data_IF_021967175820
#
_entry.id   IF_021967175820
#
_cell.length_a   1.000
_cell.length_b   1.000
_cell.length_c   1.000
_cell.angle_alpha   90.00
_cell.angle_beta   90.00
_cell.angle_gamma   90.00
#
_symmetry.space_group_name_H-M   'P 1'
#
loop_
_entity.id
_entity.type
_entity.pdbx_description
1 polymer ?
#
# COMPACT_ATOMS: atom_id res chain seq x y z
N UNK A 1 -24.32 -76.06 40.29
CA UNK A 1 -25.58 -77.17 40.17
C UNK A 1 -26.65 -75.93 40.70
N UNK A 2 -27.51 -75.95 39.64
CA UNK A 2 -28.79 -74.76 40.07
C UNK A 2 -28.82 -73.21 39.87
N UNK A 3 -28.47 -73.44 38.75
CA UNK A 3 -29.28 -71.79 37.80
C UNK A 3 -30.54 -71.38 37.99
N UNK A 4 -31.23 -70.14 37.33
CA UNK A 4 -32.70 -69.75 37.33
C UNK A 4 -33.09 -69.01 37.91
N UNK A 5 -33.91 -67.60 38.34
CA UNK A 5 -34.03 -66.71 36.80
C UNK A 5 -34.67 -65.55 37.09
N UNK A 6 -34.36 -64.35 35.96
CA UNK A 6 -34.44 -63.06 36.13
C UNK A 6 -36.20 -62.65 35.98
N UNK A 7 -36.35 -61.15 36.43
CA UNK A 7 -37.66 -60.54 36.19
C UNK A 7 -37.23 -59.28 35.23
N UNK A 8 -38.24 -58.98 34.29
CA UNK A 8 -38.75 -58.32 33.04
C UNK A 8 -39.78 -57.53 34.09
N UNK A 9 -39.64 -56.18 33.44
CA UNK A 9 -40.55 -55.35 33.63
C UNK A 9 -40.09 -53.89 32.72
N UNK A 10 -40.39 -52.96 31.72
CA UNK A 10 -41.67 -53.04 31.30
C UNK A 10 -41.30 -51.12 30.89
N UNK A 11 -41.79 -50.99 29.47
CA UNK A 11 -42.13 -50.27 28.88
C UNK A 11 -41.96 -48.55 28.56
N UNK A 12 -42.23 -48.12 27.24
CA UNK A 12 -42.18 -47.19 26.82
C UNK A 12 -41.88 -46.41 25.62
N UNK A 13 -41.53 -46.13 24.57
CA UNK A 13 -40.50 -45.55 23.54
C UNK A 13 -41.41 -44.25 23.68
N UNK A 14 -40.38 -43.47 23.48
CA UNK A 14 -40.63 -41.55 23.03
C UNK A 14 -39.03 -41.65 21.99
N UNK A 15 -39.68 -40.06 21.04
CA UNK A 15 -38.63 -40.58 19.72
C UNK A 15 -37.19 -39.70 19.91
N UNK A 16 -36.28 -40.73 19.15
CA UNK A 16 -35.03 -40.48 19.08
C UNK A 16 -34.57 -38.88 18.37
N UNK A 17 -34.46 -37.79 18.77
CA UNK A 17 -33.16 -37.23 18.65
C UNK A 17 -31.87 -37.36 17.68
N UNK A 18 -31.39 -37.38 16.51
CA UNK A 18 -30.42 -37.89 16.30
C UNK A 18 -29.34 -37.35 17.32
N UNK A 19 -28.47 -37.81 17.68
CA UNK A 19 -27.13 -37.34 18.09
C UNK A 19 -26.26 -37.23 17.05
N UNK A 20 -25.74 -36.53 16.59
CA UNK A 20 -24.49 -35.82 16.21
C UNK A 20 -23.55 -36.74 16.62
N UNK A 21 -22.76 -37.63 15.95
CA UNK A 21 -21.54 -38.67 16.34
C UNK A 21 -20.52 -37.39 16.10
N UNK A 22 -19.29 -37.26 16.93
CA UNK A 22 -18.12 -36.61 16.99
C UNK A 22 -17.43 -37.59 15.61
N UNK A 23 -17.07 -36.77 14.60
CA UNK A 23 -16.45 -37.50 13.67
C UNK A 23 -14.52 -36.44 13.74
N UNK A 24 -14.03 -37.36 14.31
CA UNK A 24 -12.25 -37.17 14.42
C UNK A 24 -12.12 -36.20 13.21
N UNK A 25 -11.87 -34.80 13.38
CA UNK A 25 -11.61 -33.81 12.69
C UNK A 25 -10.16 -34.55 11.62
N UNK A 26 -9.76 -34.56 10.58
CA UNK A 26 -8.58 -34.86 10.01
C UNK A 26 -8.09 -33.44 10.10
N UNK A 27 -6.33 -33.31 10.38
CA UNK A 27 -5.19 -32.39 10.24
C UNK A 27 -5.61 -31.84 9.44
N UNK A 28 -5.23 -30.53 9.12
CA UNK A 28 -5.13 -29.53 8.12
C UNK A 28 -4.07 -30.10 6.92
N UNK A 29 -4.75 -30.18 5.65
CA UNK A 29 -3.54 -30.41 4.74
C UNK A 29 -2.79 -29.44 4.75
N UNK A 30 -1.54 -29.75 4.63
CA UNK A 30 -0.25 -28.78 4.39
C UNK A 30 -0.96 -27.85 3.18
N UNK A 31 -0.71 -26.78 4.12
CA UNK A 31 -1.05 -25.49 2.98
C UNK A 31 -0.05 -25.53 1.73
N UNK A 32 -0.36 -26.06 0.53
CA UNK A 32 0.70 -26.12 -0.62
C UNK A 32 1.05 -24.56 -0.78
N UNK A 33 2.37 -24.04 -0.57
CA UNK A 33 2.80 -23.07 -0.78
C UNK A 33 3.09 -22.58 -2.26
N UNK A 34 2.34 -22.51 -2.87
CA UNK A 34 2.26 -22.16 -4.63
C UNK A 34 3.39 -21.18 -4.73
N UNK A 35 4.54 -21.84 -4.83
CA UNK A 35 5.92 -20.74 -5.32
C UNK A 35 5.57 -19.91 -6.13
N UNK A 36 5.41 -18.33 -5.78
CA UNK A 36 5.50 -16.77 -6.35
C UNK A 36 6.23 -17.36 -7.91
N UNK A 37 5.23 -16.99 -9.17
CA UNK A 37 5.97 -17.29 -10.47
C UNK A 37 5.80 -15.92 -11.37
N UNK A 38 6.17 -15.79 -11.87
CA UNK A 38 6.53 -14.49 -12.63
C UNK A 38 5.75 -15.04 -14.16
N UNK A 39 4.77 -13.78 -14.69
CA UNK A 39 3.56 -14.59 -15.28
C UNK A 39 4.85 -14.80 -16.91
N UNK A 40 5.66 -14.03 -16.72
CA UNK A 40 6.71 -14.30 -17.83
C UNK A 40 7.78 -14.90 -17.85
N UNK A 41 7.77 -15.85 -16.55
CA UNK A 41 8.85 -16.98 -16.41
C UNK A 41 10.34 -16.14 -15.10
N UNK A 42 10.31 -14.95 -15.78
CA UNK A 42 11.62 -14.13 -15.25
C UNK A 42 11.63 -14.24 -13.66
N UNK A 43 12.88 -15.37 -13.34
CA UNK A 43 13.46 -15.21 -12.10
C UNK A 43 14.69 -14.73 -11.44
N UNK A 44 14.81 -14.09 -10.17
CA UNK A 44 16.31 -13.26 -9.89
C UNK A 44 17.51 -13.91 -10.08
N UNK A 45 18.40 -13.01 -9.92
CA UNK A 45 19.78 -13.90 -10.86
C UNK A 45 20.36 -15.29 -10.13
N UNK A 46 19.71 -14.69 -8.72
CA UNK A 46 20.61 -15.99 -7.68
C UNK A 46 19.84 -17.52 -8.11
N UNK A 47 18.89 -17.90 -8.71
CA UNK A 47 18.11 -18.46 -9.34
C UNK A 47 18.62 -19.46 -10.89
N UNK A 48 19.47 -18.52 -11.30
CA UNK A 48 20.70 -19.26 -12.62
C UNK A 48 21.23 -20.62 -12.40
N UNK A 49 22.12 -20.68 -11.28
CA UNK A 49 23.08 -21.43 -10.89
C UNK A 49 22.25 -23.03 -10.84
N UNK A 50 21.23 -22.72 -9.97
CA UNK A 50 20.11 -23.95 -9.74
C UNK A 50 19.42 -24.69 -11.00
N UNK A 51 19.21 -23.34 -11.98
CA UNK A 51 18.40 -23.60 -12.72
C UNK A 51 19.57 -24.41 -14.38
N UNK A 52 20.87 -24.02 -14.18
CA UNK A 52 21.86 -24.60 -14.67
C UNK A 52 22.37 -26.08 -14.70
N UNK A 53 22.16 -26.64 -13.29
CA UNK A 53 22.81 -27.58 -12.98
C UNK A 53 21.47 -28.56 -12.90
N UNK A 54 19.81 -28.02 -13.02
CA UNK A 54 19.12 -28.79 -13.96
C UNK A 54 19.08 -28.79 -15.59
N UNK A 55 20.42 -28.58 -16.40
CA UNK A 55 20.17 -28.43 -17.77
C UNK A 55 19.22 -27.38 -18.31
N UNK A 56 19.25 -26.04 -17.90
CA UNK A 56 18.37 -25.15 -18.28
C UNK A 56 19.26 -24.14 -18.95
N UNK A 57 19.44 -23.76 -20.26
CA UNK A 57 20.31 -23.09 -20.67
C UNK A 57 19.76 -21.24 -20.47
N UNK A 58 20.39 -20.59 -19.89
CA UNK A 58 20.24 -18.70 -20.00
C UNK A 58 19.64 -18.43 -21.46
N UNK A 59 18.53 -17.92 -21.69
CA UNK A 59 18.42 -17.12 -22.82
C UNK A 59 18.47 -16.20 -23.73
N UNK A 60 19.23 -15.44 -22.26
CA UNK A 60 19.44 -13.69 -22.71
C UNK A 60 20.22 -13.83 -23.63
N UNK A 61 21.85 -14.66 -23.47
CA UNK A 61 22.84 -14.67 -24.85
C UNK A 61 22.44 -15.32 -26.20
N UNK A 62 21.77 -15.65 -26.51
CA UNK A 62 21.17 -16.30 -27.55
C UNK A 62 19.83 -15.47 -27.97
N UNK A 63 19.18 -14.70 -27.23
CA UNK A 63 18.04 -13.90 -27.55
C UNK A 63 18.14 -12.38 -27.67
N UNK A 64 19.74 -12.25 -27.23
CA UNK A 64 19.95 -10.58 -27.51
C UNK A 64 20.92 -10.16 -28.17
N UNK A 65 21.90 -11.48 -28.69
CA UNK A 65 23.05 -11.65 -30.15
C UNK A 65 23.77 -10.20 -29.08
N UNK A 66 24.40 -9.49 -29.83
CA UNK A 66 25.54 -9.12 -29.34
C UNK A 66 25.12 -7.92 -27.95
N UNK A 67 23.61 -7.22 -28.24
CA UNK A 67 23.29 -6.86 -26.49
C UNK A 67 23.40 -7.34 -25.31
N UNK A 68 23.75 -8.83 -25.16
CA UNK A 68 23.28 -9.73 -24.04
C UNK A 68 24.84 -9.01 -22.88
N UNK A 69 25.42 -8.25 -22.99
CA UNK A 69 26.43 -8.15 -22.31
C UNK A 69 26.14 -6.48 -21.62
N UNK A 70 25.12 -6.16 -22.40
CA UNK A 70 24.50 -4.45 -21.39
C UNK A 70 24.28 -4.77 -20.21
N UNK A 71 24.02 -4.19 -19.32
CA UNK A 71 23.29 -4.43 -18.26
C UNK A 71 21.60 -3.96 -18.28
N UNK A 72 20.52 -4.77 -17.37
CA UNK A 72 19.57 -4.80 -17.34
C UNK A 72 19.25 -3.28 -17.32
N UNK A 73 19.80 -2.02 -16.28
CA UNK A 73 19.32 -0.97 -16.33
C UNK A 73 19.36 -0.29 -18.42
N UNK A 74 20.84 -0.25 -18.76
CA UNK A 74 20.94 0.21 -20.03
C UNK A 74 20.08 -0.64 -20.89
N UNK A 75 19.59 -1.60 -20.96
CA UNK A 75 18.50 -2.11 -22.30
C UNK A 75 16.99 -1.79 -21.63
N UNK A 76 17.02 -1.21 -20.02
CA UNK A 76 15.78 -0.94 -19.79
C UNK A 76 15.54 0.86 -20.53
N UNK A 77 16.86 1.48 -20.28
CA UNK A 77 16.74 2.36 -21.23
C UNK A 77 16.78 3.04 -21.98
N UNK A 78 17.19 2.21 -23.11
CA UNK A 78 16.60 1.47 -24.73
C UNK A 78 15.35 1.74 -24.66
N UNK A 79 14.92 0.50 -24.33
CA UNK A 79 13.49 0.03 -24.53
C UNK A 79 12.36 0.98 -24.24
N UNK A 80 12.72 1.84 -23.22
CA UNK A 80 11.85 3.19 -22.71
C UNK A 80 11.50 4.22 -24.08
N UNK A 81 12.59 4.20 -24.69
CA UNK A 81 12.78 5.48 -25.87
C UNK A 81 11.65 4.47 -27.09
N UNK A 82 11.10 3.38 -26.97
CA UNK A 82 10.62 3.08 -27.85
C UNK A 82 8.88 3.09 -27.91
N UNK A 83 8.60 4.21 -29.35
CA UNK A 83 6.83 3.90 -29.23
C UNK A 83 6.17 3.06 -29.17
N UNK A 84 4.98 2.54 -28.93
CA UNK A 84 4.05 1.41 -29.01
C UNK A 84 4.37 0.65 -29.82
N UNK A 85 4.35 1.02 -31.20
CA UNK A 85 4.22 0.18 -31.88
C UNK A 85 5.59 -0.16 -32.03
N UNK A 86 6.42 0.18 -31.80
CA UNK A 86 7.79 -0.24 -32.23
C UNK A 86 8.23 -1.24 -31.13
N UNK A 87 7.70 -1.24 -29.70
CA UNK A 87 7.88 -1.99 -28.71
C UNK A 87 7.14 -3.08 -28.67
N UNK A 88 5.97 -3.11 -29.58
CA UNK A 88 5.34 -4.32 -30.00
C UNK A 88 6.04 -5.57 -31.26
N UNK A 89 6.32 -4.81 -31.91
CA UNK A 89 7.46 -5.21 -33.33
C UNK A 89 8.65 -5.79 -32.62
N UNK A 90 8.97 -5.18 -31.74
CA UNK A 90 10.12 -5.29 -31.29
C UNK A 90 10.04 -6.54 -29.99
N UNK A 91 8.85 -6.87 -29.22
CA UNK A 91 8.77 -8.23 -28.84
C UNK A 91 8.66 -9.22 -29.25
N UNK A 92 8.80 -9.22 -30.88
CA UNK A 92 8.47 -10.29 -31.71
C UNK A 92 10.12 -10.70 -31.97
N UNK A 93 10.76 -10.28 -31.53
CA UNK A 93 12.18 -10.63 -32.34
C UNK A 93 12.68 -11.93 -31.47
N UNK A 94 12.58 -12.11 -29.86
CA UNK A 94 13.07 -13.18 -29.72
C UNK A 94 12.64 -13.49 -28.03
N UNK A 95 12.69 -14.57 -27.15
CA UNK A 95 12.46 -14.67 -26.56
C UNK A 95 12.75 -13.76 -25.16
N UNK A 96 13.76 -13.16 -25.30
CA UNK A 96 14.40 -12.31 -24.92
C UNK A 96 14.06 -10.98 -25.10
N UNK A 97 13.95 -10.67 -25.90
CA UNK A 97 13.22 -9.50 -26.16
C UNK A 97 11.89 -9.21 -25.91
N UNK A 98 11.33 -10.46 -26.33
CA UNK A 98 9.73 -9.80 -25.70
C UNK A 98 9.47 -10.32 -24.64
N UNK A 99 10.36 -10.26 -23.23
CA UNK A 99 10.53 -10.40 -21.74
C UNK A 99 10.69 -8.65 -21.53
N UNK A 100 11.46 -8.18 -22.29
CA UNK A 100 11.64 -6.70 -21.78
C UNK A 100 10.77 -6.08 -22.29
N UNK A 101 10.10 -6.19 -23.30
CA UNK A 101 9.14 -5.35 -24.21
C UNK A 101 7.78 -5.06 -23.22
N UNK A 102 7.67 -6.43 -22.84
CA UNK A 102 6.76 -6.44 -21.41
C UNK A 102 6.85 -6.39 -20.46
N UNK A 103 7.37 -5.63 -19.89
CA UNK A 103 8.04 -4.57 -18.38
C UNK A 103 7.03 -3.90 -18.79
N UNK A 104 6.08 -3.96 -17.61
CA UNK A 104 4.67 -3.31 -17.86
C UNK A 104 4.69 -1.81 -17.33
N UNK A 105 5.74 -1.06 -16.82
CA UNK A 105 6.30 0.30 -16.53
C UNK A 105 6.53 1.15 -17.42
N UNK A 106 6.94 0.42 -18.86
CA UNK A 106 6.95 1.53 -20.19
C UNK A 106 5.66 1.25 -20.09
N UNK A 107 4.73 0.26 -20.45
CA UNK A 107 2.93 0.17 -20.91
C UNK A 107 2.15 1.51 -19.85
N UNK A 108 2.70 1.53 -18.68
CA UNK A 108 2.09 2.40 -17.65
C UNK A 108 2.40 3.85 -18.13
N UNK A 109 4.15 3.89 -18.36
CA UNK A 109 4.21 5.42 -18.53
C UNK A 109 3.22 6.13 -20.08
N UNK A 110 3.25 4.80 -21.06
CA UNK A 110 2.50 5.10 -22.19
C UNK A 110 0.99 5.58 -21.82
N UNK A 111 0.86 4.30 -21.54
CA UNK A 111 -0.64 5.08 -20.69
C UNK A 111 -0.91 6.19 -20.62
N UNK A 112 -0.16 6.43 -19.60
CA UNK A 112 -0.27 8.14 -18.43
C UNK A 112 -0.31 8.75 -18.94
N UNK A 113 0.88 9.26 -20.12
CA UNK A 113 1.41 9.95 -21.00
C UNK A 113 0.41 10.53 -22.51
N UNK A 114 -0.52 9.02 -22.95
CA UNK A 114 -1.14 9.14 -23.78
C UNK A 114 -2.72 9.75 -23.37
N UNK A 115 -3.13 8.72 -22.25
CA UNK A 115 -4.24 8.97 -21.82
C UNK A 115 -4.77 9.54 -20.64
N UNK A 116 -3.79 10.01 -20.17
CA UNK A 116 -4.20 10.75 -18.81
C UNK A 116 -4.49 9.35 -17.79
N UNK A 117 -5.64 10.22 -17.05
CA UNK A 117 -7.07 9.35 -16.07
C UNK A 117 -7.69 8.77 -17.00
N UNK A 118 -8.16 9.10 -18.15
CA UNK A 118 -9.17 8.10 -19.47
C UNK A 118 -8.72 6.97 -20.12
N UNK A 119 -8.43 6.16 -19.56
CA UNK A 119 -8.01 4.65 -20.26
C UNK A 119 -8.90 3.43 -19.70
N UNK A 120 -8.93 2.86 -19.86
CA UNK A 120 -10.02 1.46 -19.83
C UNK A 120 -8.70 0.52 -19.33
N UNK A 121 -8.96 0.42 -17.88
CA UNK A 121 -8.76 -0.27 -17.14
C UNK A 121 -8.23 -1.72 -17.57
N UNK A 122 -7.34 -2.58 -17.77
CA UNK A 122 -7.30 -3.74 -17.45
C UNK A 122 -6.06 -4.79 -16.90
N UNK A 123 -5.93 -6.05 -16.83
CA UNK A 123 -5.09 -6.63 -15.84
C UNK A 123 -3.38 -6.35 -15.84
N UNK A 124 -3.09 -6.07 -16.94
CA UNK A 124 -1.92 -5.02 -17.27
C UNK A 124 -1.58 -3.62 -17.81
N UNK A 125 -0.96 -2.76 -17.88
CA UNK A 125 -0.88 -1.59 -18.38
C UNK A 125 -0.55 -1.99 -19.87
N UNK A 126 0.02 -2.95 -20.49
CA UNK A 126 -0.19 -3.01 -21.80
C UNK A 126 -1.56 -3.27 -22.57
N UNK A 127 -2.27 -4.42 -21.77
CA UNK A 127 -3.53 -4.83 -21.83
C UNK A 127 -4.75 -3.71 -21.88
N UNK A 128 -4.39 -2.53 -20.93
CA UNK A 128 -4.80 -1.17 -20.78
C UNK A 128 -4.71 -0.15 -21.93
N UNK A 129 -3.54 -0.29 -22.68
CA UNK A 129 -2.74 0.62 -23.56
C UNK A 129 -3.93 -0.27 -24.65
N UNK A 130 -4.00 -1.36 -24.58
CA UNK A 130 -4.75 -1.83 -26.09
C UNK A 130 -5.96 -1.53 -26.02
N UNK A 131 -6.60 -1.99 -25.02
CA UNK A 131 -7.82 -1.49 -24.62
C UNK A 131 -8.61 -0.26 -24.83
N UNK A 132 -7.75 0.74 -24.70
CA UNK A 132 -8.19 2.00 -25.05
C UNK A 132 -7.98 2.32 -26.66
N UNK A 133 -6.46 2.39 -26.66
CA UNK A 133 -6.27 2.96 -28.32
C UNK A 133 -6.70 2.23 -29.31
N UNK A 134 -7.73 0.56 -29.30
CA UNK A 134 -8.01 -0.24 -29.97
C UNK A 134 -8.87 -1.06 -29.83
N UNK A 135 -9.84 0.00 -29.48
CA UNK A 135 -11.55 -0.80 -28.52
C UNK A 135 -12.14 -1.47 -29.74
N UNK A 136 -11.71 -1.32 -31.08
CA UNK A 136 -12.51 -2.38 -31.70
C UNK A 136 -11.43 -3.34 -32.29
N UNK A 137 -10.67 -3.95 -31.72
CA UNK A 137 -9.42 -5.23 -31.88
C UNK A 137 -10.39 -6.52 -30.85
N UNK A 138 -11.66 -6.95 -30.63
CA UNK A 138 -12.08 -8.03 -29.70
C UNK A 138 -10.63 -8.72 -29.17
N UNK A 139 -10.17 -8.45 -27.80
CA UNK A 139 -8.99 -9.06 -27.41
C UNK A 139 -9.63 -10.57 -27.01
N UNK A 140 -8.98 -10.97 -28.14
CA UNK A 140 -8.74 -12.64 -27.60
C UNK A 140 -7.99 -12.83 -27.06
N UNK A 141 -8.28 -13.52 -25.61
CA UNK A 141 -7.04 -13.52 -24.30
C UNK A 141 -6.01 -14.40 -24.98
N UNK A 142 -4.83 -13.62 -25.45
CA UNK A 142 -3.58 -14.37 -26.12
C UNK A 142 -3.10 -15.11 -24.56
N UNK A 143 -2.99 -16.21 -24.60
CA UNK A 143 -1.71 -16.44 -23.21
C UNK A 143 -0.62 -16.15 -23.29
N UNK A 144 -0.13 -15.80 -22.38
CA UNK A 144 1.18 -15.47 -22.09
C UNK A 144 2.61 -16.26 -22.64
N UNK A 145 3.39 -16.25 -22.56
CA UNK A 145 4.52 -17.16 -23.35
C UNK A 145 5.19 -17.35 -21.96
N UNK A 146 5.33 -18.08 -21.48
CA UNK A 146 6.03 -18.21 -20.15
C UNK A 146 8.15 -18.71 -20.52
N UNK A 147 8.88 -17.47 -20.27
CA UNK A 147 10.07 -17.69 -20.86
C UNK A 147 10.87 -18.87 -19.27
N UNK A 148 11.30 -19.67 -20.17
CA UNK A 148 12.79 -20.31 -19.17
C UNK A 148 13.88 -19.67 -19.65
N UNK A 149 14.56 -19.46 -18.33
CA UNK A 149 15.98 -19.24 -18.71
C UNK A 149 16.40 -17.60 -18.60
N UNK A 150 15.13 -17.09 -18.38
CA UNK A 150 15.29 -15.12 -18.07
C UNK A 150 15.05 -14.94 -16.56
N UNK A 151 16.72 -14.63 -15.81
CA UNK A 151 16.97 -14.01 -14.87
C UNK A 151 17.33 -12.28 -14.98
N UNK A 152 16.74 -11.93 -14.29
CA UNK A 152 16.36 -10.29 -13.76
C UNK A 152 16.37 -9.86 -12.63
N UNK A 153 16.85 -9.51 -11.66
CA UNK A 153 16.14 -9.11 -10.13
C UNK A 153 15.56 -7.55 -10.53
N UNK A 154 15.75 -6.59 -11.70
CA UNK A 154 15.32 -5.45 -12.19
C UNK A 154 13.98 -5.48 -12.98
N UNK A 155 13.50 -6.53 -13.28
CA UNK A 155 12.24 -6.92 -14.02
C UNK A 155 11.74 -7.86 -13.06
N UNK A 156 12.16 -8.37 -12.25
CA UNK A 156 11.23 -9.20 -11.09
C UNK A 156 11.00 -8.78 -9.78
N UNK A 157 11.84 -7.52 -9.48
CA UNK A 157 11.60 -7.56 -8.63
C UNK A 157 10.28 -6.49 -7.86
N UNK A 158 9.91 -5.90 -9.39
CA UNK A 158 8.38 -4.86 -9.33
C UNK A 158 7.16 -6.07 -9.24
N UNK A 159 7.32 -6.88 -9.61
CA UNK A 159 6.28 -7.95 -9.74
C UNK A 159 6.39 -8.54 -8.44
N UNK A 160 7.12 -8.79 -8.00
CA UNK A 160 7.41 -9.56 -6.19
C UNK A 160 6.64 -8.29 -5.99
N UNK A 161 7.28 -7.29 -5.85
CA UNK A 161 6.74 -6.37 -4.50
C UNK A 161 5.19 -6.07 -4.64
N UNK A 162 4.80 -6.15 -5.81
CA UNK A 162 2.89 -5.99 -6.75
C UNK A 162 2.16 -7.20 -6.19
N UNK A 163 3.43 -8.46 -5.62
CA UNK A 163 2.41 -9.52 -5.38
C UNK A 163 2.41 -9.96 -3.81
N UNK A 164 3.45 -8.93 -3.58
CA UNK A 164 4.13 -9.86 -1.86
C UNK A 164 2.77 -9.37 -1.11
N UNK A 165 2.16 -8.11 -1.10
CA UNK A 165 1.17 -7.55 -0.04
C UNK A 165 0.48 -9.28 0.62
N UNK A 166 -0.40 -9.62 -0.47
CA UNK A 166 -0.74 -10.97 -0.12
C UNK A 166 -0.57 -12.09 0.61
N UNK A 167 1.01 -12.24 0.93
CA UNK A 167 1.71 -13.26 1.39
C UNK A 167 2.84 -12.12 3.37
N UNK A 168 3.12 -11.25 2.60
CA UNK A 168 3.17 -10.45 3.76
C UNK A 168 2.06 -9.51 4.83
N UNK A 169 1.41 -8.99 4.44
CA UNK A 169 0.30 -8.33 5.10
C UNK A 169 -0.59 -9.40 5.97
N UNK A 170 -0.64 -10.85 5.57
CA UNK A 170 -1.14 -12.11 6.23
C UNK A 170 -0.31 -12.73 7.52
N UNK A 171 0.92 -12.12 7.36
CA UNK A 171 1.55 -12.36 8.37
C UNK A 171 1.32 -11.78 9.99
N UNK A 172 0.63 -12.92 10.65
CA UNK A 172 0.40 -12.42 12.07
C UNK A 172 1.03 -11.32 12.86
N UNK A 173 2.52 -11.88 12.66
CA UNK A 173 3.54 -10.83 13.55
C UNK A 173 3.62 -9.09 13.21
N UNK A 174 3.44 -9.02 11.58
CA UNK A 174 3.14 -7.48 11.44
C UNK A 174 1.92 -6.70 11.82
N UNK A 175 0.69 -7.48 12.29
CA UNK A 175 -0.11 -7.11 12.39
C UNK A 175 -0.19 -6.96 14.14
N UNK A 176 0.30 -7.77 15.13
CA UNK A 176 0.44 -7.84 16.07
C UNK A 176 1.29 -6.78 16.95
N UNK A 177 2.25 -6.58 16.18
CA UNK A 177 3.28 -5.44 16.94
C UNK A 177 2.22 -4.06 16.64
N UNK A 178 2.22 -3.80 18.03
CA UNK A 178 1.64 -2.31 18.11
C UNK A 178 2.62 -1.67 19.91
N UNK A 179 3.25 -0.36 19.16
CA UNK A 179 3.93 0.32 20.34
C UNK A 179 3.58 1.28 20.63
N UNK A 180 3.09 1.64 19.41
CA UNK A 180 2.08 3.62 19.15
C UNK A 180 0.92 3.49 20.42
N UNK A 181 1.38 3.98 21.45
CA UNK A 181 0.15 4.60 22.28
C UNK A 181 -1.72 4.44 21.89
N UNK A 182 -2.54 3.74 22.37
CA UNK A 182 -3.45 3.91 22.00
C UNK A 182 -4.47 4.74 23.29
N UNK A 183 -5.39 5.80 22.97
CA UNK A 183 -6.31 6.48 23.63
C UNK A 183 -7.51 6.46 23.17
N UNK A 184 -8.70 6.62 24.11
CA UNK A 184 -10.22 7.29 24.00
C UNK A 184 -9.84 8.60 23.52
N UNK A 185 -10.35 8.83 22.86
CA UNK A 185 -9.92 11.28 22.38
C UNK A 185 -11.63 11.10 22.84
N UNK A 186 -12.40 10.02 23.09
CA UNK A 186 -13.40 10.31 23.76
C UNK A 186 -13.94 10.84 25.23
N UNK A 187 -12.26 10.45 25.93
CA UNK A 187 -12.21 10.65 27.35
C UNK A 187 -11.04 11.68 27.75
N UNK A 188 -9.76 11.64 26.95
CA UNK A 188 -9.00 12.64 26.99
C UNK A 188 -9.07 14.07 26.61
N UNK A 189 -9.10 14.89 27.59
CA UNK A 189 -9.01 15.92 27.71
C UNK A 189 -8.12 16.82 26.91
N UNK A 190 -8.24 18.06 25.62
CA UNK A 190 -7.52 19.09 25.51
C UNK A 190 -5.95 19.35 25.93
N UNK A 191 -6.08 19.46 27.26
CA UNK A 191 -5.05 19.70 28.43
C UNK A 191 -4.16 18.59 28.34
N UNK A 192 -4.43 17.57 28.59
CA UNK A 192 -4.38 15.97 28.92
C UNK A 192 -3.65 15.83 27.76
N UNK A 193 -3.88 15.88 26.37
CA UNK A 193 -3.34 15.06 25.11
C UNK A 193 -2.45 16.92 24.55
N UNK A 194 -2.78 17.86 25.21
CA UNK A 194 -0.82 18.78 24.91
C UNK A 194 0.06 18.11 25.94
N UNK A 195 -0.21 18.25 27.20
CA UNK A 195 0.71 17.90 28.06
C UNK A 195 1.36 16.58 28.06
N UNK A 196 0.78 15.26 27.59
CA UNK A 196 0.89 14.17 27.37
C UNK A 196 1.71 13.53 25.95
N UNK A 197 1.13 14.40 24.99
CA UNK A 197 1.19 13.78 23.70
C UNK A 197 2.28 15.08 23.19
N UNK A 198 1.35 16.40 22.25
CA UNK A 198 1.45 17.35 22.06
C UNK A 198 3.36 18.02 22.09
N UNK A 199 2.80 18.21 23.33
CA UNK A 199 4.13 19.19 24.25
C UNK A 199 5.78 18.32 23.93
N UNK A 200 5.67 16.98 24.39
CA UNK A 200 6.52 16.09 24.19
C UNK A 200 6.92 15.43 23.22
N UNK A 201 6.13 15.99 22.34
CA UNK A 201 6.68 15.42 20.84
C UNK A 201 6.08 14.05 20.69
N UNK A 202 5.38 13.30 21.13
CA UNK A 202 4.87 11.99 21.40
C UNK A 202 3.76 11.03 20.31
N UNK A 203 3.72 10.33 19.12
CA UNK A 203 2.85 9.98 18.39
C UNK A 203 1.90 9.43 19.35
N UNK A 204 0.74 9.47 18.96
CA UNK A 204 -0.93 9.05 19.48
C UNK A 204 -1.59 8.53 18.61
N UNK A 205 -2.04 7.23 18.62
CA UNK A 205 -3.28 6.68 18.45
C UNK A 205 -4.33 7.04 18.89
N UNK A 206 -5.44 8.39 18.39
CA UNK A 206 -6.78 8.08 19.27
C UNK A 206 -7.87 7.90 18.70
N UNK A 207 -8.68 6.84 19.71
CA UNK A 207 -9.63 5.98 19.13
C UNK A 207 -10.89 6.70 19.46
N UNK A 208 -12.29 6.86 18.91
CA UNK A 208 -13.52 7.36 18.80
C UNK A 208 -13.59 8.62 18.85
N UNK A 209 -12.80 9.39 17.90
CA UNK A 209 -12.64 10.83 17.53
C UNK A 209 -13.25 10.94 16.48
N UNK A 210 -13.75 10.11 15.50
CA UNK A 210 -14.48 10.80 14.20
C UNK A 210 -16.27 9.89 14.39
N UNK A 211 -16.16 9.59 15.67
CA UNK A 211 -17.62 8.55 15.31
C UNK A 211 -19.04 9.54 14.93
N UNK A 212 -18.67 10.75 14.97
CA UNK A 212 -19.88 11.48 14.42
C UNK A 212 -19.77 12.08 13.11
N UNK A 213 -18.64 11.87 12.51
CA UNK A 213 -18.20 12.12 11.12
C UNK A 213 -19.48 12.36 10.04
N UNK A 214 -20.08 12.62 9.16
CA UNK A 214 -20.43 11.93 8.26
C UNK A 214 -19.95 11.18 7.26
N UNK A 215 -18.36 11.37 6.74
CA UNK A 215 -17.36 10.83 6.37
C UNK A 215 -17.28 8.87 6.65
N UNK A 216 -17.41 9.26 7.98
CA UNK A 216 -16.90 7.82 8.75
C UNK A 216 -18.56 7.20 8.14
N UNK A 217 -19.59 7.38 7.57
CA UNK A 217 -20.70 6.13 7.97
C UNK A 217 -21.14 6.33 6.35
N UNK A 218 -20.82 7.35 5.93
CA UNK A 218 -21.61 7.94 4.65
C UNK A 218 -20.64 8.22 3.09
N UNK A 219 -19.55 8.05 3.37
CA UNK A 219 -18.25 7.95 2.59
C UNK A 219 -18.10 6.57 1.63
N UNK A 220 -19.13 6.04 1.20
CA UNK A 220 -19.25 4.57 0.25
C UNK A 220 -18.98 5.08 -1.21
N UNK A 221 -18.76 3.66 -2.25
CA UNK A 221 -18.46 4.19 -3.29
C UNK A 221 -19.79 4.96 -4.30
N UNK A 222 -20.85 4.58 -3.71
CA UNK A 222 -22.28 5.10 -4.12
C UNK A 222 -21.92 6.24 -4.00
N UNK A 223 -22.11 6.70 -2.76
CA UNK A 223 -21.83 8.29 -2.07
C UNK A 223 -20.92 8.82 -2.97
N UNK A 224 -19.56 8.56 -3.11
CA UNK A 224 -18.60 8.62 -3.48
C UNK A 224 -18.75 8.99 -5.39
N UNK A 225 -19.03 8.29 -5.83
CA UNK A 225 -19.43 8.52 -6.92
C UNK A 225 -20.69 9.46 -7.52
N UNK A 226 -21.69 9.79 -6.65
CA UNK A 226 -23.21 10.40 -6.94
C UNK A 226 -22.03 11.65 -6.46
N UNK A 227 -21.44 12.48 -5.34
CA UNK A 227 -20.96 13.68 -4.95
C UNK A 227 -19.80 14.05 -5.50
N UNK A 228 -19.06 13.09 -6.10
CA UNK A 228 -17.98 13.79 -7.16
C UNK A 228 -18.07 13.78 -8.13
N UNK A 229 -18.94 12.89 -8.99
CA UNK A 229 -19.55 12.65 -10.57
C UNK A 229 -18.03 12.66 -11.21
N UNK A 230 -18.13 13.93 -12.37
CA UNK A 230 -16.66 13.52 -12.93
C UNK A 230 -15.69 14.58 -12.68
N UNK A 231 -15.87 15.12 -11.51
CA UNK A 231 -15.05 15.81 -10.77
C UNK A 231 -13.76 15.28 -10.67
N UNK A 232 -12.68 15.85 -11.18
CA UNK A 232 -10.87 15.02 -11.21
C UNK A 232 -9.85 15.65 -9.61
N UNK A 233 -9.90 13.83 -9.50
CA UNK A 233 -8.80 14.02 -8.01
C UNK A 233 -7.47 13.58 -8.57
N UNK A 234 -6.37 14.45 -7.74
CA UNK A 234 -4.98 13.94 -8.30
C UNK A 234 -4.71 13.04 -7.92
N UNK A 235 -4.47 11.75 -8.57
CA UNK A 235 -3.92 10.33 -8.39
C UNK A 235 -2.55 10.37 -9.24
N UNK A 236 -1.08 9.85 -7.86
CA UNK A 236 -0.02 10.02 -8.38
C UNK A 236 0.47 11.32 -9.67
N UNK A 237 0.21 11.63 -10.00
CA UNK A 237 0.72 12.87 -11.22
C UNK A 237 -0.54 13.21 -11.67
N UNK A 238 -1.87 12.40 -12.24
CA UNK A 238 -2.48 12.44 -13.25
C UNK A 238 -4.29 12.72 -12.39
N UNK A 239 -4.65 13.72 -13.41
CA UNK A 239 -6.31 13.99 -12.82
C UNK A 239 -7.22 12.96 -13.37
N UNK A 240 -7.63 11.71 -12.21
CA UNK A 240 -9.09 11.11 -12.50
C UNK A 240 -10.45 11.32 -11.75
N UNK A 241 -11.41 10.94 -12.42
CA UNK A 241 -12.87 10.98 -11.60
C UNK A 241 -12.25 10.12 -10.87
N UNK A 242 -13.29 10.20 -9.62
CA UNK A 242 -13.27 8.97 -8.60
C UNK A 242 -13.70 7.85 -9.35
N UNK A 243 -14.99 7.36 -10.08
CA UNK A 243 -14.74 6.43 -10.77
C UNK A 243 -13.84 5.90 -11.37
N UNK A 244 -13.30 6.54 -12.33
CA UNK A 244 -12.17 5.85 -12.79
C UNK A 244 -10.68 5.28 -12.32
N UNK A 245 -10.67 6.03 -11.28
CA UNK A 245 -9.59 5.99 -10.17
C UNK A 245 -10.03 4.56 -9.52
N UNK A 246 -11.51 4.11 -9.07
CA UNK A 246 -11.70 3.02 -8.22
C UNK A 246 -11.58 2.00 -9.56
N UNK A 247 -12.09 1.97 -10.65
CA UNK A 247 -11.74 0.63 -11.82
C UNK A 247 -10.41 0.44 -11.46
N UNK A 248 -9.12 1.28 -11.90
CA UNK A 248 -8.56 1.35 -11.42
C UNK A 248 -7.51 0.69 -10.81
N UNK A 249 -7.95 1.19 -9.48
CA UNK A 249 -6.95 0.39 -8.47
C UNK A 249 -7.61 -0.77 -8.04
N UNK A 250 -8.44 -1.28 -8.60
CA UNK A 250 -9.51 -2.51 -8.31
C UNK A 250 -9.21 -3.49 -8.98
N UNK A 251 -8.30 -2.86 -10.54
CA UNK A 251 -7.90 -4.22 -11.91
C UNK A 251 -6.52 -4.23 -11.44
N UNK A 252 -5.72 -3.04 -11.24
CA UNK A 252 -4.34 -3.26 -11.65
C UNK A 252 -3.69 -3.42 -10.43
N UNK A 253 -2.17 -4.38 -10.25
CA UNK A 253 -2.10 -4.48 -9.21
C UNK A 253 -0.80 -4.50 -9.41
N UNK A 254 0.09 -2.88 -8.75
CA UNK A 254 1.42 -2.50 -8.94
C UNK A 254 2.43 -2.36 -7.81
N UNK A 255 3.56 -2.50 -7.78
CA UNK A 255 4.45 -2.07 -6.82
C UNK A 255 4.51 -0.55 -6.77
N UNK A 256 3.86 -0.02 -7.19
CA UNK A 256 3.74 1.60 -7.08
C UNK A 256 2.41 1.86 -7.33
N UNK A 257 1.46 2.12 -6.67
CA UNK A 257 -0.10 1.88 -7.21
C UNK A 257 -0.48 3.40 -7.24
N UNK A 258 -1.41 3.90 -8.25
CA UNK A 258 -1.54 5.57 -8.49
C UNK A 258 -2.19 5.52 -6.75
N UNK A 259 -2.32 6.51 -6.39
CA UNK A 259 -2.56 7.06 -5.14
C UNK A 259 -3.35 8.46 -4.93
N UNK A 260 -4.79 8.58 -4.91
CA UNK A 260 -5.28 9.59 -4.68
C UNK A 260 -4.79 10.49 -3.38
N UNK A 261 -4.31 11.62 -3.86
CA UNK A 261 -3.71 12.96 -2.78
C UNK A 261 -4.15 13.94 -2.73
N UNK A 262 -5.32 14.32 -2.61
CA UNK A 262 -5.52 15.58 -3.33
C UNK A 262 -5.78 16.17 -2.38
N UNK A 263 -5.04 17.08 -2.63
CA UNK A 263 -4.84 18.46 -2.01
C UNK A 263 -6.19 19.80 -1.74
N UNK A 264 -6.86 20.07 -3.08
CA UNK A 264 -7.99 20.76 -3.39
C UNK A 264 -9.34 20.47 -3.41
N UNK A 265 -9.37 19.08 -3.19
CA UNK A 265 -10.80 18.00 -2.58
C UNK A 265 -12.13 18.90 -2.15
N UNK A 266 -11.66 19.33 -1.08
CA UNK A 266 -11.98 20.51 -0.15
C UNK A 266 -13.00 21.54 -0.98
N UNK A 267 -12.15 22.50 -2.28
CA UNK A 267 -12.44 23.26 -3.10
C UNK A 267 -13.48 23.03 -4.02
N UNK A 268 -13.05 21.29 -4.50
CA UNK A 268 -13.38 21.08 -6.05
C UNK A 268 -15.09 20.21 -5.66
N UNK A 269 -15.05 19.58 -4.15
CA UNK A 269 -15.92 19.00 -3.48
C UNK A 269 -16.03 19.44 -2.30
N UNK A 270 -16.94 20.82 -2.29
CA UNK A 270 -17.29 21.73 -0.73
C UNK A 270 -17.98 20.52 0.20
N UNK A 271 -18.82 19.77 -0.52
CA UNK A 271 -19.58 18.97 0.55
C UNK A 271 -18.74 17.90 1.33
N UNK A 272 -17.36 17.05 0.45
CA UNK A 272 -16.75 16.46 1.32
C UNK A 272 -16.10 17.32 2.31
N UNK A 273 -16.15 18.38 2.54
CA UNK A 273 -15.14 19.39 3.50
C UNK A 273 -16.79 19.55 4.28
N UNK A 274 -17.76 19.73 3.91
CA UNK A 274 -18.61 19.62 5.10
C UNK A 274 -19.01 18.02 5.68
N UNK A 275 -18.34 17.28 5.07
CA UNK A 275 -18.84 15.54 5.75
C UNK A 275 -17.30 15.37 6.87
N UNK A 276 -16.82 16.42 7.43
CA UNK A 276 -16.26 16.29 8.84
C UNK A 276 -15.68 17.60 9.45
N UNK A 277 -15.10 17.35 10.60
CA UNK A 277 -14.86 19.15 11.22
C UNK A 277 -13.38 18.22 11.92
N UNK A 278 -12.48 19.43 12.39
CA UNK A 278 -11.52 19.30 12.26
C UNK A 278 -11.55 19.17 14.49
N UNK A 279 -11.22 17.71 15.31
CA UNK A 279 -10.95 17.52 16.75
C UNK A 279 -10.33 18.52 16.85
N UNK A 280 -11.38 18.90 18.58
CA UNK A 280 -10.90 19.82 19.39
C UNK A 280 -9.02 19.96 19.93
N UNK A 281 -8.78 19.14 19.56
CA UNK A 281 -7.28 18.91 19.60
C UNK A 281 -6.13 19.45 18.77
N UNK A 282 -6.62 19.60 17.96
CA UNK A 282 -6.31 20.47 16.48
C UNK A 282 -6.39 21.56 16.20
N UNK A 283 -7.05 22.46 16.89
CA UNK A 283 -7.59 24.18 16.67
C UNK A 283 -6.98 25.17 16.70
N UNK A 284 -5.13 24.33 17.43
CA UNK A 284 -4.68 25.46 17.57
C UNK A 284 -3.88 25.88 16.00
N UNK A 285 -3.77 25.66 14.95
CA UNK A 285 -3.67 25.85 13.56
C UNK A 285 -3.29 26.99 13.32
N UNK A 286 -2.14 27.56 13.61
CA UNK A 286 -1.40 29.41 13.60
C UNK A 286 -0.89 29.62 12.49
N UNK A 287 -1.21 28.48 11.07
CA UNK A 287 -0.76 28.86 9.71
C UNK A 287 -2.40 29.68 8.78
N UNK A 288 -3.10 29.77 9.16
CA UNK A 288 -3.92 30.82 8.74
C UNK A 288 -3.15 31.95 8.73
N UNK A 289 -2.23 32.52 9.68
CA UNK A 289 -2.11 33.86 10.03
C UNK A 289 -1.12 34.03 9.14
N UNK A 290 -0.45 33.68 8.46
CA UNK A 290 0.70 33.50 6.88
C UNK A 290 -0.86 34.51 5.43
N UNK A 291 -2.10 34.06 5.68
CA UNK A 291 -3.18 34.67 4.91
C UNK A 291 -3.45 34.00 3.93
N UNK A 292 -4.24 33.76 3.59
CA UNK A 292 -4.90 32.42 2.58
C UNK A 292 -3.88 32.33 1.12
N UNK A 293 -3.29 33.25 0.45
CA UNK A 293 -1.59 33.39 -0.32
C UNK A 293 -0.89 33.11 -0.26
N UNK A 294 -0.38 33.04 1.28
CA UNK A 294 1.04 32.35 1.89
C UNK A 294 1.01 31.45 2.47
N UNK A 295 -0.02 30.73 3.31
CA UNK A 295 -0.61 29.38 3.91
C UNK A 295 -0.48 28.65 2.71
N UNK A 296 0.96 27.39 3.01
CA UNK A 296 0.87 26.23 2.49
C UNK A 296 -0.24 25.10 2.41
N UNK A 297 -0.35 24.11 1.32
CA UNK A 297 -1.46 23.26 1.41
C UNK A 297 -1.30 22.15 2.64
N UNK A 298 -2.25 22.05 3.04
CA UNK A 298 -2.04 22.19 4.63
C UNK A 298 -3.33 20.47 4.80
N UNK A 299 -4.21 20.09 4.00
CA UNK A 299 -5.25 19.17 4.25
C UNK A 299 -5.66 18.30 3.11
N UNK A 300 -5.89 17.32 2.93
CA UNK A 300 -5.65 15.70 1.70
C UNK A 300 -6.63 14.85 1.88
N UNK A 301 -7.30 14.61 1.20
CA UNK A 301 -7.97 13.81 0.68
C UNK A 301 -7.00 12.34 0.27
N UNK A 302 -7.19 11.13 1.01
CA UNK A 302 -6.24 10.03 0.70
C UNK A 302 -7.16 8.85 0.48
N UNK A 303 -6.70 8.79 -0.82
CA UNK A 303 -7.82 7.35 -1.11
C UNK A 303 -6.68 6.41 -1.95
N UNK A 304 -6.62 5.01 -1.54
CA UNK A 304 -5.79 3.72 -2.07
C UNK A 304 -5.95 2.41 -2.42
N UNK A 305 -5.53 1.61 -3.16
CA UNK A 305 -5.58 0.21 -3.05
C UNK A 305 -4.32 -0.03 -1.88
N UNK A 306 -4.92 -1.52 -1.67
CA UNK A 306 -4.11 -2.50 -0.57
C UNK A 306 -2.29 -2.40 -1.06
N UNK A 307 -1.38 -2.49 -0.28
CA UNK A 307 -0.28 -1.90 -1.11
C UNK A 307 0.44 -1.15 -1.92
N UNK A 308 -0.50 0.24 -1.31
CA UNK A 308 -0.24 1.89 -1.91
C UNK A 308 0.34 2.23 -0.74
N UNK A 309 0.76 3.74 -0.42
CA UNK A 309 0.74 3.89 0.71
C UNK A 309 1.87 5.40 0.42
N UNK A 310 2.50 5.89 1.14
CA UNK A 310 3.57 7.17 1.91
C UNK A 310 4.99 6.68 1.82
N UNK A 311 5.90 6.38 1.19
CA UNK A 311 7.23 6.49 1.51
C UNK A 311 7.80 6.95 2.91
N UNK A 312 8.94 6.45 3.74
CA UNK A 312 9.83 7.26 4.81
C UNK A 312 9.55 9.38 4.35
N UNK A 313 9.11 9.75 5.54
CA UNK A 313 9.31 11.27 4.99
C UNK A 313 9.06 11.56 6.58
N UNK A 314 9.31 12.98 6.54
CA UNK A 314 9.13 14.11 7.41
C UNK A 314 8.03 15.09 7.12
N UNK A 315 7.13 15.53 7.87
CA UNK A 315 5.93 16.40 7.11
C UNK A 315 6.80 17.93 7.10
N UNK A 316 6.37 18.31 6.34
CA UNK A 316 7.20 19.60 5.86
C UNK A 316 7.14 20.80 6.51
N UNK A 317 7.74 22.21 6.78
CA UNK A 317 7.81 22.97 7.44
C UNK A 317 7.80 22.82 9.25
N UNK A 318 7.87 21.86 9.52
CA UNK A 318 8.12 21.68 10.88
C UNK A 318 6.60 21.45 11.08
N UNK A 319 6.02 20.92 10.60
CA UNK A 319 4.02 20.98 10.92
C UNK A 319 3.68 19.69 12.20
N UNK A 320 3.09 19.70 12.72
CA UNK A 320 2.41 18.14 12.78
C UNK A 320 1.61 17.93 12.03
N UNK A 321 1.06 16.69 12.21
CA UNK A 321 -0.29 15.97 11.32
C UNK A 321 -1.30 15.35 12.07
N UNK A 322 -2.34 15.26 11.85
CA UNK A 322 -3.18 13.79 11.80
C UNK A 322 -3.91 13.60 10.87
N UNK A 323 -4.00 12.20 10.86
CA UNK A 323 -4.83 10.99 9.40
C UNK A 323 -5.84 10.20 10.14
N UNK A 324 -6.84 10.93 9.69
CA UNK A 324 -8.11 9.96 10.58
C UNK A 324 -8.22 8.74 9.22
N UNK A 325 -8.57 7.53 9.74
CA UNK A 325 -8.85 6.71 8.68
C UNK A 325 -10.54 6.46 8.64
N UNK A 326 -11.08 6.68 7.62
CA UNK A 326 -12.24 6.47 7.53
C UNK A 326 -13.03 5.01 6.96
N UNK A 327 -11.88 4.48 6.14
CA UNK A 327 -11.89 3.29 5.71
C UNK A 327 -10.69 2.44 5.46
N UNK A 328 -10.47 1.25 5.46
CA UNK A 328 -9.78 -0.13 5.94
C UNK A 328 -8.41 0.37 7.25
N UNK A 329 -7.62 0.15 6.48
CA UNK A 329 -6.30 -0.10 7.55
C UNK A 329 -5.20 0.55 7.02
N UNK A 330 -3.99 1.04 7.90
CA UNK A 330 -2.81 1.76 7.62
C UNK A 330 -1.95 0.89 8.68
N UNK A 331 -0.89 0.75 8.18
CA UNK A 331 0.21 0.23 8.89
C UNK A 331 1.21 1.52 9.17
N UNK A 332 1.56 2.18 10.17
CA UNK A 332 2.82 3.19 10.45
C UNK A 332 3.79 2.48 11.04
N UNK A 333 5.00 3.00 10.58
CA UNK A 333 6.08 2.66 11.25
C UNK A 333 6.94 3.61 11.30
N UNK A 334 7.51 4.31 12.73
CA UNK A 334 7.48 5.76 13.08
C UNK A 334 9.26 6.04 13.52
N UNK A 335 9.50 6.08 13.54
CA UNK A 335 10.63 7.01 13.81
C UNK A 335 11.49 8.41 14.60
N UNK A 336 11.65 8.32 15.87
CA UNK A 336 11.97 9.85 16.53
C UNK A 336 13.32 10.87 15.24
N UNK A 337 12.90 11.88 15.49
CA UNK A 337 13.45 12.82 14.86
C UNK A 337 15.14 12.40 14.47
N UNK A 338 16.09 12.41 15.51
CA UNK A 338 17.60 11.83 15.73
C UNK A 338 17.49 10.70 15.30
N UNK A 339 16.99 9.90 14.68
CA UNK A 339 16.89 8.17 14.16
C UNK A 339 16.43 8.25 12.67
N UNK A 340 17.60 8.22 11.99
CA UNK A 340 17.55 7.68 10.27
C UNK A 340 16.74 6.77 9.58
N UNK A 341 15.48 6.31 9.18
CA UNK A 341 15.10 4.68 9.01
C UNK A 341 16.15 4.07 7.91
N UNK A 342 16.14 2.73 8.28
CA UNK A 342 16.86 1.64 7.08
C UNK A 342 16.73 1.84 6.10
N UNK A 343 17.73 2.02 4.81
CA UNK A 343 17.56 2.77 3.62
C UNK A 343 16.81 3.60 3.36
N UNK A 344 16.87 4.45 3.95
CA UNK A 344 16.88 5.92 3.77
C UNK A 344 17.89 7.08 4.31
N UNK A 345 17.91 7.71 3.16
CA UNK A 345 19.20 8.78 2.93
C UNK A 345 19.07 9.63 2.82
N UNK A 346 18.38 10.88 3.78
CA UNK A 346 18.76 12.47 3.40
C UNK A 346 20.09 13.26 3.19
N UNK A 347 19.55 14.01 2.65
CA UNK A 347 20.71 15.13 2.17
C UNK A 347 21.22 15.69 3.40
N UNK A 348 22.28 16.28 3.32
CA UNK A 348 22.79 17.45 4.42
C UNK A 348 22.30 18.40 5.20
N UNK A 349 20.97 19.25 4.09
CA UNK A 349 20.02 20.08 4.66
C UNK A 349 18.72 19.41 4.79
N UNK A 350 18.23 18.44 4.24
CA UNK A 350 17.42 17.14 4.86
C UNK A 350 15.90 17.36 3.27
N UNK A 351 16.44 18.67 2.73
CA UNK A 351 15.53 19.25 1.56
C UNK A 351 15.70 17.70 0.87
N UNK A 352 15.89 16.71 0.41
CA UNK A 352 15.86 15.82 -0.50
C UNK A 352 15.99 14.41 0.59
N UNK A 353 15.12 13.31 -0.14
CA UNK A 353 15.22 12.13 0.86
C UNK A 353 14.86 10.88 -0.16
N UNK A 354 16.41 10.12 -0.62
CA UNK A 354 16.21 9.01 -1.01
C UNK A 354 15.95 8.15 -0.37
N UNK A 355 15.18 7.13 -0.95
CA UNK A 355 14.52 6.20 -0.20
C UNK A 355 13.75 4.95 -1.17
N UNK A 356 13.26 3.62 -0.56
CA UNK A 356 13.26 2.77 -1.72
C UNK A 356 12.57 3.08 -2.67
N UNK A 357 12.09 2.32 -3.32
CA UNK A 357 11.28 2.56 -5.23
C UNK A 357 10.08 2.70 -4.52
N UNK A 358 9.98 1.67 -4.16
CA UNK A 358 8.54 1.38 -3.22
C UNK A 358 8.24 1.30 -2.04
N UNK A 359 6.98 1.26 -1.50
CA UNK A 359 6.81 1.20 0.03
C UNK A 359 6.84 -0.24 0.16
N UNK A 360 6.65 -0.91 -0.39
CA UNK A 360 6.48 -2.73 -0.17
C UNK A 360 7.77 -3.18 -0.23
N UNK A 361 9.10 -2.61 -1.05
CA UNK A 361 10.43 -2.45 -1.62
C UNK A 361 11.24 -2.45 0.00
N UNK A 362 10.93 -1.32 0.81
CA UNK A 362 10.76 -1.13 2.11
C UNK A 362 10.64 -2.27 3.23
N UNK A 363 9.44 -2.77 3.22
CA UNK A 363 8.84 -3.98 4.29
C UNK A 363 9.61 -5.17 3.84
N UNK A 364 9.53 -5.39 3.00
CA UNK A 364 10.53 -6.80 2.38
C UNK A 364 11.71 -6.59 3.10
N UNK A 365 12.33 -5.24 2.36
CA UNK A 365 13.58 -5.17 2.30
C UNK A 365 14.50 -5.28 4.03
N UNK A 366 13.77 -3.93 4.68
CA UNK A 366 14.22 -3.13 6.28
C UNK A 366 13.44 -3.50 7.05
N UNK A 367 11.76 -4.33 7.13
CA UNK A 367 11.44 -4.28 8.35
C UNK A 367 11.31 -5.52 8.86
N UNK A 368 12.17 -6.65 8.65
CA UNK A 368 11.99 -7.56 9.14
C UNK A 368 13.67 -7.87 9.91
N UNK A 369 14.38 -6.53 9.69
CA UNK A 369 15.45 -6.17 10.37
C UNK A 369 15.29 -5.17 11.63
N UNK A 370 13.58 -4.75 11.82
CA UNK A 370 13.82 -3.75 12.79
C UNK A 370 14.12 -4.49 13.98
N UNK A 371 13.58 -6.07 13.97
CA UNK A 371 13.66 -6.36 15.61
C UNK A 371 15.41 -6.31 16.60
N UNK A 372 16.28 -6.36 15.04
CA UNK A 372 17.97 -6.21 15.91
C UNK A 372 18.26 -4.58 15.97
N UNK A 373 17.30 -3.13 15.67
CA UNK A 373 17.67 -1.80 15.86
C UNK A 373 16.71 -2.19 17.81
N UNK A 374 17.79 -2.15 18.08
CA UNK A 374 17.27 -1.58 19.74
C UNK A 374 18.38 -0.04 20.09
N UNK A 375 17.23 0.38 20.87
CA UNK A 375 17.40 2.08 21.54
C UNK A 375 18.77 1.46 22.23
N UNK A 376 20.11 1.97 22.63
CA UNK A 376 21.30 1.42 23.51
C UNK A 376 20.93 1.78 25.20
N UNK A 377 19.57 2.79 24.72
CA UNK A 377 19.75 3.51 26.55
C UNK A 377 18.40 2.73 26.96
N UNK A 378 17.41 1.99 26.15
CA UNK A 378 16.08 1.69 27.02
C UNK A 378 16.55 -0.04 26.47
N UNK A 379 17.17 0.00 25.71
CA UNK A 379 17.04 -1.56 25.09
C UNK A 379 15.69 -2.06 24.35
N UNK A 380 14.72 -1.20 24.11
CA UNK A 380 13.96 -1.54 23.48
C UNK A 380 13.67 -1.40 22.06
N UNK A 381 12.72 -1.28 21.18
CA UNK A 381 12.81 -0.56 19.86
C UNK A 381 12.84 0.53 19.58
N UNK A 382 13.87 1.00 18.51
CA UNK A 382 14.21 2.62 18.21
C UNK A 382 12.85 2.92 17.60
N UNK A 383 11.83 2.17 16.76
CA UNK A 383 11.38 2.88 16.18
C UNK A 383 9.51 2.47 17.00
N UNK A 384 8.30 3.21 16.91
CA UNK A 384 7.00 3.17 16.95
C UNK A 384 6.82 2.08 16.16
N UNK A 385 5.59 1.30 15.91
CA UNK A 385 4.79 1.07 14.96
C UNK A 385 3.23 0.81 15.52
N UNK A 386 2.32 0.96 14.57
CA UNK A 386 0.83 0.67 15.26
C UNK A 386 0.13 0.76 13.72
N UNK A 387 -1.12 -0.09 14.12
CA UNK A 387 -2.23 -0.15 12.58
C UNK A 387 -3.68 0.64 13.29
N UNK A 388 -3.90 1.66 12.37
CA UNK A 388 -4.56 2.46 12.44
C UNK A 388 -6.02 2.16 11.36
N UNK A 389 -6.67 1.97 12.16
CA UNK A 389 -7.90 1.38 11.63
C UNK A 389 -9.06 2.29 11.25
N UNK A 390 -10.06 2.10 10.56
CA UNK A 390 -11.32 2.49 10.45
C UNK A 390 -12.26 3.33 11.60
N UNK A 391 -12.46 5.04 12.05
CA UNK A 391 -12.48 5.11 12.78
C UNK A 391 -11.27 5.68 13.88
N UNK A 392 -10.63 5.63 13.92
CA UNK A 392 -9.19 5.48 14.28
C UNK A 392 -8.39 6.73 13.74
N UNK A 393 -7.83 7.41 14.73
CA UNK A 393 -7.19 8.89 13.78
C UNK A 393 -5.48 8.55 14.76
N UNK A 394 -4.37 8.85 13.96
CA UNK A 394 -3.29 8.70 14.45
C UNK A 394 -2.50 10.34 14.32
N UNK A 395 -1.72 10.76 15.79
CA UNK A 395 -1.47 12.14 15.64
C UNK A 395 0.26 11.84 15.37
N UNK A 396 0.59 12.52 14.30
CA UNK A 396 2.21 12.64 13.74
C UNK A 396 2.86 13.95 14.57
N UNK A 397 3.58 13.58 15.89
CA UNK A 397 4.33 14.93 16.10
C UNK A 397 5.43 15.29 14.86
N UNK A 398 5.98 16.66 15.51
CA UNK A 398 6.83 17.19 13.89
C UNK A 398 8.45 16.31 14.46
N UNK A 399 8.73 16.19 12.67
CA UNK A 399 9.89 16.07 12.85
C UNK A 399 10.09 14.04 12.14
N UNK A 400 9.47 13.47 13.16
CA UNK A 400 8.84 12.37 13.40
C UNK A 400 8.86 11.31 11.39
N UNK A 401 10.02 10.66 11.50
CA UNK A 401 10.30 9.81 10.08
C UNK A 401 8.98 8.83 9.98
N UNK A 402 8.22 8.58 8.98
CA UNK A 402 6.80 7.85 9.39
C UNK A 402 6.88 7.28 7.77
N UNK A 403 6.58 5.95 7.70
CA UNK A 403 5.82 5.43 6.52
C UNK A 403 4.85 4.75 6.52
N UNK A 404 3.41 5.02 5.63
CA UNK A 404 2.83 4.45 5.53
C UNK A 404 2.24 3.36 4.71
N UNK A 405 1.62 2.22 5.50
CA UNK A 405 1.16 0.88 4.06
C UNK A 405 -0.09 0.92 4.35
N UNK A 406 -1.12 1.04 2.73
CA UNK A 406 -2.35 0.94 3.13
C UNK A 406 -2.53 -0.61 3.35
N UNK A 407 -3.25 -1.43 4.35
CA UNK A 407 -3.55 -3.19 4.37
C UNK A 407 -4.35 -3.42 3.84
N UNK A 408 -5.40 -2.42 3.19
CA UNK A 408 -6.73 -3.15 2.39
C UNK A 408 -6.81 -1.73 1.55
N UNK A 409 -7.74 -1.43 0.97
CA UNK A 409 -7.97 -0.16 0.01
C UNK A 409 -8.83 0.49 1.36
N UNK A 410 -7.76 1.87 1.06
CA UNK A 410 -7.95 2.48 2.15
C UNK A 410 -8.32 4.51 2.32
N UNK A 411 -9.64 4.81 2.88
CA UNK A 411 -9.87 6.30 2.76
C UNK A 411 -9.49 7.00 3.76
N UNK A 412 -9.21 7.98 3.96
CA UNK A 412 -8.23 8.84 5.02
C UNK A 412 -8.87 10.81 4.54
N UNK A 413 -8.56 11.13 5.16
CA UNK A 413 -8.42 12.96 5.63
C UNK A 413 -6.94 12.80 6.34
N UNK A 414 -5.92 13.69 5.93
CA UNK A 414 -5.24 13.83 7.01
C UNK A 414 -4.89 15.22 6.87
N UNK A 415 -4.55 16.00 7.82
CA UNK A 415 -4.56 17.65 7.83
C UNK A 415 -3.01 17.61 8.67
N UNK A 416 -1.97 18.90 8.26
CA UNK A 416 -1.09 19.48 8.49
C UNK A 416 -1.14 20.62 9.69
N UNK A 417 -0.72 21.00 10.98
CA UNK A 417 -1.09 21.87 11.27
C UNK A 417 0.21 22.97 12.25
N UNK A 418 0.44 23.99 12.44
CA UNK A 418 1.24 24.68 13.56
C UNK A 418 0.66 24.52 14.70
N UNK A 419 0.78 24.38 16.37
CA UNK A 419 0.27 24.96 17.27
C UNK A 419 1.62 25.67 18.25
N UNK A 420 1.34 26.57 19.22
CA UNK A 420 2.16 27.23 20.11
C UNK A 420 3.64 26.06 20.54
N UNK A 421 3.20 24.95 20.76
CA UNK A 421 4.17 23.52 21.16
C UNK A 421 5.29 23.66 19.99
N UNK A 422 4.82 23.39 18.56
CA UNK A 422 5.67 23.47 17.64
C UNK A 422 6.25 24.83 16.78
N UNK A 423 5.53 26.27 16.89
CA UNK A 423 6.22 27.26 16.67
C UNK A 423 7.45 27.70 17.13
N UNK A 424 7.90 27.53 17.79
CA UNK A 424 9.05 27.89 18.82
C UNK A 424 10.28 27.66 18.19
N UNK A 425 10.30 26.55 17.03
CA UNK A 425 11.12 25.28 16.70
C UNK A 425 11.11 25.95 15.10
N UNK A 426 10.25 26.65 14.52
CA UNK A 426 10.47 27.48 13.04
C UNK A 426 10.86 28.83 13.52
N UNK A 427 11.32 29.61 14.73
CA UNK A 427 12.07 30.45 14.69
C UNK A 427 13.64 29.41 14.81
#
# INVERSE_FOLDING_TARGET
>A
MVNKRPRTDGDTAAPVLPQQGASCAEAPKEKSTTRLQHPLGVKPWGNSFNDMDKGIKPCRPNGLGRLHNLPDTILHAIFSCLDPISLGLTSTTSRAWYVFCYHDEFWRTLVLVEFGGDFVARPTWRESYIATSASAILTRPTSRVSVQGFYSDLLFQPFYCAQTPLTLLSAASMLKSNTIPRVDGATLSVADFKATYEQPNLPVILTNVVTTWPALSQWTDEYLADTCQATPFYAGGFAMSIAKYTEYSRTLRDDQPLFIFDKHFAETVPQLAADYTVPPFFHDDLFPLLGASERPDYRWLIFGPEGSGSSFHIDPNSTCAWNAVLRGRKKWIMFPPDVVPPGVHPSEDGGEVSTPVSVMEWFITFYPQLKSLKDPATGGPRHLEGMCAAGEMIFVPRGWWHIVLNLDESLAITQNYVSPSNVQVLV
#
